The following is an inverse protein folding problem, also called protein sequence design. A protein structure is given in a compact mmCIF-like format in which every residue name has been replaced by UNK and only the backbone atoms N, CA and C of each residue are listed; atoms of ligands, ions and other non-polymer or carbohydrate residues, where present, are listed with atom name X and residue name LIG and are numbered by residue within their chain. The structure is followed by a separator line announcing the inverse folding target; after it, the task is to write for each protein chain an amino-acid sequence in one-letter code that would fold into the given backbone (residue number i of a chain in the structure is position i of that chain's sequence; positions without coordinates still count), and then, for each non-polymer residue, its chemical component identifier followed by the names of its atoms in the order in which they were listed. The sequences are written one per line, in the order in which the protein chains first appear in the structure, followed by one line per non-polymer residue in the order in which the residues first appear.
data_IF_801022406220
#
_entry.id   IF_801022406220
#
_cell.length_a   1.000
_cell.length_b   1.000
_cell.length_c   1.000
_cell.angle_alpha   90.00
_cell.angle_beta   90.00
_cell.angle_gamma   90.00
#
_symmetry.space_group_name_H-M   'P 1'
#
loop_
_entity.id
_entity.type
_entity.pdbx_description
1 polymer ?
#
# COMPACT_ATOMS: atom_id res chain seq x y z
N UNK A 1 -5.99 12.10 13.74
CA UNK A 1 -5.51 10.28 13.28
C UNK A 1 -6.61 10.30 11.97
N UNK A 2 -7.93 10.13 12.49
CA UNK A 2 -8.73 9.87 11.10
C UNK A 2 -8.57 10.81 10.02
N UNK A 3 -8.97 11.74 10.20
CA UNK A 3 -8.52 12.94 9.35
C UNK A 3 -7.54 13.00 8.54
N UNK A 4 -6.26 12.50 8.97
CA UNK A 4 -4.92 12.48 8.25
C UNK A 4 -4.87 11.31 7.43
N UNK A 5 -5.66 10.13 7.89
CA UNK A 5 -5.90 8.74 7.18
C UNK A 5 -6.34 8.88 6.22
N UNK A 6 -7.62 10.08 6.51
CA UNK A 6 -8.89 9.84 5.09
C UNK A 6 -8.08 11.05 3.61
N UNK A 7 -7.10 11.91 4.66
CA UNK A 7 -6.85 12.80 3.47
C UNK A 7 -5.74 12.15 2.96
N UNK A 8 -5.18 11.38 3.11
CA UNK A 8 -3.73 10.52 2.72
C UNK A 8 -4.44 9.31 1.75
N UNK A 9 -5.89 8.87 1.87
CA UNK A 9 -6.44 7.61 1.26
C UNK A 9 -5.74 7.45 -0.54
N UNK A 10 -6.26 6.63 -0.56
CA UNK A 10 -5.73 6.39 -2.42
C UNK A 10 -7.36 7.08 -2.72
N UNK A 11 -6.98 7.85 -4.13
CA UNK A 11 -8.23 8.45 -5.25
C UNK A 11 -8.97 6.66 -5.42
N UNK A 12 -10.58 7.35 -5.94
CA UNK A 12 -10.84 5.99 -6.66
C UNK A 12 -10.29 5.97 -8.06
N UNK A 13 -9.73 7.07 -8.63
CA UNK A 13 -9.07 6.36 -9.90
C UNK A 13 -7.93 5.72 -9.67
N UNK A 14 -7.13 5.42 -8.73
CA UNK A 14 -6.48 4.57 -7.86
C UNK A 14 -6.26 2.97 -8.45
N UNK A 15 -7.59 2.49 -8.02
CA UNK A 15 -8.36 1.75 -8.05
C UNK A 15 -8.80 1.40 -9.20
N UNK A 16 -8.87 2.05 -9.87
CA UNK A 16 -9.26 2.15 -11.90
C UNK A 16 -7.32 1.82 -12.21
N UNK A 17 -6.88 2.48 -12.20
CA UNK A 17 -5.31 2.01 -12.70
C UNK A 17 -5.09 1.00 -12.55
N UNK A 18 -4.99 0.10 -11.23
CA UNK A 18 -4.79 -0.73 -10.59
C UNK A 18 -5.48 -2.01 -11.92
N UNK A 19 -6.62 -2.06 -11.78
CA UNK A 19 -7.41 -2.73 -12.94
C UNK A 19 -6.76 -2.84 -14.31
N UNK A 20 -6.65 -1.59 -14.47
CA UNK A 20 -5.97 -1.26 -15.92
C UNK A 20 -4.71 -2.02 -16.06
N UNK A 21 -3.85 -1.76 -15.12
CA UNK A 21 -2.56 -2.36 -15.05
C UNK A 21 -2.37 -3.61 -15.07
N UNK A 22 -3.75 -4.46 -14.48
CA UNK A 22 -3.70 -5.50 -14.18
C UNK A 22 -4.22 -6.76 -15.40
N UNK A 23 -5.60 -6.15 -15.75
CA UNK A 23 -5.90 -6.67 -17.14
C UNK A 23 -4.74 -6.29 -18.38
N UNK A 24 -4.15 -5.37 -18.64
CA UNK A 24 -2.71 -5.18 -19.59
C UNK A 24 -1.77 -6.36 -19.34
N UNK A 25 -1.83 -6.56 -18.55
CA UNK A 25 -0.86 -7.85 -18.12
C UNK A 25 -0.87 -9.09 -18.76
N UNK A 26 0.00 -9.72 -19.76
CA UNK A 26 -0.09 -10.62 -20.17
C UNK A 26 -0.17 -12.24 -19.25
N UNK A 27 0.88 -11.66 -18.38
CA UNK A 27 1.35 -12.95 -17.10
C UNK A 27 0.41 -12.66 -16.23
N UNK A 28 -0.84 -11.75 -15.94
CA UNK A 28 -2.16 -11.78 -14.71
C UNK A 28 -2.31 -13.04 -13.98
N UNK A 29 -2.90 -13.96 -15.14
CA UNK A 29 -2.81 -15.52 -14.82
C UNK A 29 -2.12 -15.89 -13.67
N UNK A 30 -0.81 -15.65 -13.36
CA UNK A 30 -0.47 -16.01 -11.79
C UNK A 30 -0.41 -15.34 -10.78
N UNK A 31 -1.32 -14.29 -10.99
CA UNK A 31 -1.57 -13.87 -9.62
C UNK A 31 -3.47 -13.47 -9.54
N UNK A 32 -3.65 -15.09 -10.45
CA UNK A 32 -5.38 -15.46 -10.30
C UNK A 32 -4.89 -16.11 -8.76
N UNK A 33 -6.30 -16.18 -7.81
CA UNK A 33 -6.54 -16.94 -6.28
C UNK A 33 -5.69 -16.16 -5.43
N UNK A 34 -5.17 -14.52 -5.37
CA UNK A 34 -4.46 -13.68 -4.41
C UNK A 34 -4.83 -12.62 -4.30
N UNK A 35 -5.04 -12.15 -3.33
CA UNK A 35 -5.82 -10.91 -2.64
C UNK A 35 -4.45 -10.24 -2.55
N UNK A 36 -4.80 -8.99 -3.62
CA UNK A 36 -3.10 -8.46 -4.10
C UNK A 36 -3.89 -6.81 -3.22
N UNK A 37 -2.69 -6.49 -2.86
CA UNK A 37 -3.05 -4.69 -2.19
C UNK A 37 -2.67 -4.05 -3.29
N UNK A 38 -3.64 -2.39 -3.52
CA UNK A 38 -3.22 -1.64 -4.72
C UNK A 38 -2.11 -1.24 -4.39
N UNK A 39 -1.33 -0.43 -3.36
CA UNK A 39 -0.30 -0.17 -3.23
C UNK A 39 0.93 -1.12 -3.88
N UNK A 40 1.11 -2.13 -3.89
CA UNK A 40 1.64 -3.41 -4.31
C UNK A 40 1.89 -3.93 -5.84
N UNK A 41 0.82 -3.99 -6.47
CA UNK A 41 0.19 -3.38 -7.90
C UNK A 41 0.67 -2.07 -8.54
N UNK A 42 0.60 -1.00 -7.75
CA UNK A 42 1.22 0.18 -8.66
C UNK A 42 2.33 0.15 -8.75
N UNK A 43 3.45 -0.16 -7.31
CA UNK A 43 5.01 -0.36 -7.13
C UNK A 43 5.54 -1.56 -8.34
N UNK A 44 4.58 -2.23 -8.97
CA UNK A 44 5.23 -3.88 -9.46
C UNK A 44 5.00 -2.98 -11.00
N UNK A 45 3.63 -2.26 -11.30
CA UNK A 45 3.46 -1.46 -12.67
C UNK A 45 3.74 -0.25 -12.92
N UNK A 46 4.31 0.29 -11.61
CA UNK A 46 5.05 1.19 -12.07
C UNK A 46 4.29 3.24 -12.22
N UNK A 47 2.80 2.79 -11.85
CA UNK A 47 2.26 3.84 -11.60
C UNK A 47 1.88 4.62 -10.41
N UNK A 48 1.51 5.93 -10.39
CA UNK A 48 0.91 6.48 -8.82
C UNK A 48 -0.67 7.13 -9.07
N UNK A 49 -1.24 7.69 -8.05
CA UNK A 49 -2.35 8.20 -7.92
C UNK A 49 -2.49 9.65 -8.60
N UNK A 50 -3.31 10.20 -9.04
CA UNK A 50 -3.67 11.57 -9.51
C UNK A 50 -2.69 12.69 -9.52
N UNK A 51 -3.03 12.81 -7.85
CA UNK A 51 -2.11 13.44 -7.39
C UNK A 51 -0.06 13.33 -7.76
N UNK A 52 0.03 12.55 -8.27
CA UNK A 52 1.72 12.09 -8.54
C UNK A 52 2.30 11.27 -7.41
N UNK A 53 1.70 10.90 -6.00
CA UNK A 53 2.17 10.54 -4.55
C UNK A 53 1.69 8.96 -4.94
N UNK A 54 2.23 7.82 -3.87
CA UNK A 54 1.94 6.96 -3.34
C UNK A 54 0.77 7.26 -2.46
N UNK A 55 -0.60 6.44 -2.02
CA UNK A 55 -1.16 6.46 -0.99
C UNK A 55 -0.48 5.75 0.53
N UNK A 56 -1.36 6.03 1.12
CA UNK A 56 -0.66 5.52 2.19
C UNK A 56 -0.88 3.70 2.33
N UNK A 57 0.43 3.62 2.42
CA UNK A 57 1.11 2.08 2.63
C UNK A 57 0.98 1.22 3.66
N UNK A 58 -0.10 0.54 4.09
CA UNK A 58 -0.41 -0.47 5.05
C UNK A 58 0.83 -1.31 5.70
N UNK A 59 1.68 -1.51 4.72
CA UNK A 59 2.62 -2.62 5.13
C UNK A 59 3.96 -1.61 5.39
N UNK A 60 3.71 -0.16 5.63
CA UNK A 60 5.22 0.76 5.98
C UNK A 60 5.13 0.69 7.48
N UNK A 61 6.44 0.56 7.68
CA UNK A 61 6.36 0.27 9.33
C UNK A 61 6.23 1.42 9.68
N UNK A 62 6.78 2.79 9.17
CA UNK A 62 6.32 4.45 9.56
C UNK A 62 4.98 4.31 9.79
N UNK A 63 4.04 4.22 8.77
CA UNK A 63 2.73 4.39 9.02
C UNK A 63 2.28 3.47 9.98
N UNK A 64 2.99 1.99 10.55
CA UNK A 64 2.65 1.48 11.78
C UNK A 64 2.45 2.26 13.24
N UNK A 65 3.63 2.46 13.03
CA UNK A 65 4.40 3.56 13.97
C UNK A 65 3.51 4.43 14.42
N UNK A 66 3.39 5.37 13.34
CA UNK A 66 2.28 6.62 13.44
C UNK A 66 1.18 6.06 13.97
N UNK A 67 0.46 5.05 13.50
CA UNK A 67 -0.80 4.96 14.42
C UNK A 67 -0.61 4.24 14.87
N UNK A 68 0.15 3.47 15.79
CA UNK A 68 0.61 2.84 16.94
C UNK A 68 0.78 4.46 17.88
N UNK A 69 0.86 5.76 17.73
CA UNK A 69 1.31 6.44 18.33
C UNK A 69 2.61 7.33 18.69
N UNK A 70 3.62 6.21 18.03
CA UNK A 70 4.98 6.42 18.15
C UNK A 70 6.00 7.33 17.28
N UNK A 71 4.82 8.76 16.96
CA UNK A 71 5.20 9.90 16.14
C UNK A 71 6.78 9.89 15.48
N UNK A 72 7.29 9.99 17.16
CA UNK A 72 8.71 10.59 16.97
C UNK A 72 9.87 9.15 16.64
N UNK A 73 9.38 7.89 17.09
CA UNK A 73 10.03 6.91 15.93
C UNK A 73 9.73 6.50 14.97
N UNK A 74 8.33 7.07 14.19
CA UNK A 74 7.84 6.66 12.75
C UNK A 74 8.56 7.95 12.15
N UNK A 75 8.97 9.03 12.67
CA UNK A 75 9.21 10.21 11.40
C UNK A 75 11.14 10.17 11.47
N UNK A 76 12.27 9.08 12.22
CA UNK A 76 13.07 8.19 11.63
C UNK A 76 13.14 7.43 10.85
N UNK A 77 12.13 6.72 10.54
CA UNK A 77 11.63 5.12 9.82
C UNK A 77 11.28 5.84 8.59
N UNK A 78 12.41 5.56 7.35
CA UNK A 78 12.11 5.71 5.77
C UNK A 78 10.47 5.25 5.20
N UNK A 79 9.76 5.46 4.58
CA UNK A 79 9.00 5.18 4.65
C UNK A 79 8.66 3.79 3.50
N UNK A 80 9.56 3.95 3.04
CA UNK A 80 10.03 2.66 2.06
C UNK A 80 10.37 1.09 2.59
N UNK A 81 10.30 1.35 4.26
CA UNK A 81 10.64 0.18 5.09
C UNK A 81 9.54 -0.61 5.39
N UNK A 82 9.46 -1.66 4.77
CA UNK A 82 7.95 -2.53 4.68
C UNK A 82 8.03 -3.55 5.93
N UNK A 83 6.97 -4.28 6.07
CA UNK A 83 7.09 -5.53 6.29
C UNK A 83 6.25 -6.62 5.66
N UNK A 84 7.75 -7.82 5.53
CA UNK A 84 7.42 -8.64 4.94
C UNK A 84 5.50 -9.10 4.39
N UNK A 85 5.57 -9.84 3.67
CA UNK A 85 4.28 -10.42 3.52
C UNK A 85 3.58 -11.43 4.33
N UNK A 86 4.70 -12.36 4.70
CA UNK A 86 4.24 -13.74 5.59
C UNK A 86 4.25 -13.01 7.02
N UNK A 87 5.11 -12.56 7.69
CA UNK A 87 4.61 -11.07 8.59
C UNK A 87 3.87 -10.98 9.23
N UNK A 88 3.23 -10.26 7.42
CA UNK A 88 1.66 -9.36 8.08
C UNK A 88 1.09 -9.94 7.74
N UNK A 89 0.93 -11.52 7.26
CA UNK A 89 -0.29 -12.19 7.36
C UNK A 89 -0.13 -12.90 9.02
N UNK A 90 0.54 -13.12 9.22
CA UNK A 90 1.18 -13.47 10.87
C UNK A 90 0.26 -13.07 11.95
N UNK A 91 0.83 -11.42 11.67
CA UNK A 91 0.03 -10.77 12.89
C UNK A 91 -1.27 -10.15 12.14
N UNK A 92 -1.90 -10.89 11.35
CA UNK A 92 -3.17 -10.22 11.17
C UNK A 92 -4.34 -11.31 11.45
N UNK A 93 -3.94 -12.60 11.66
CA UNK A 93 -4.66 -14.07 12.45
C UNK A 93 -4.62 -14.07 13.85
N UNK A 94 -3.54 -13.57 14.61
CA UNK A 94 -3.79 -13.21 15.47
C UNK A 94 -5.21 -12.03 16.44
#
# INVERSE_FOLDING_TARGET
MYAKLMAAGESTDFARKCIVALTSDPQVHRKSGKVLMTNDVAREYGFKDVDGKMPIDSRSLQVILDFLGWNRLASWIPSWIRIPLPLFHYVSYK
#
